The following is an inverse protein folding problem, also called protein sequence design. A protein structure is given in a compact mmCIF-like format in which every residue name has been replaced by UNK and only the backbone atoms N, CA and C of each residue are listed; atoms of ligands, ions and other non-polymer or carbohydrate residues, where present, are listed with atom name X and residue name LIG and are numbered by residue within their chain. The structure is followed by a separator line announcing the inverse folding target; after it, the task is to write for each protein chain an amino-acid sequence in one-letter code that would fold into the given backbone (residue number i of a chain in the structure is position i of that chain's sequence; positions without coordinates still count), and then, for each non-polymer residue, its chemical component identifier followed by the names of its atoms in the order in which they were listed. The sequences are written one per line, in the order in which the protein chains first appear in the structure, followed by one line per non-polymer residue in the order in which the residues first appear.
data_IF_917898124228
#
_entry.id   IF_917898124228
#
_cell.length_a   1.000
_cell.length_b   1.000
_cell.length_c   1.000
_cell.angle_alpha   90.00
_cell.angle_beta   90.00
_cell.angle_gamma   90.00
#
_symmetry.space_group_name_H-M   'P 1'
#
loop_
_entity.id
_entity.type
_entity.pdbx_description
1 polymer ?
#
# COMPACT_ATOMS: atom_id res chain seq x y z
N UNK A 1 21.94 -10.50 -17.95
CA UNK A 1 20.87 -10.42 -16.23
C UNK A 1 19.70 -9.84 -16.95
N UNK A 2 18.46 -11.26 -17.48
CA UNK A 2 17.89 -12.19 -16.68
C UNK A 2 16.61 -11.48 -15.92
N UNK A 3 15.93 -11.89 -16.45
CA UNK A 3 14.36 -11.88 -16.80
C UNK A 3 13.94 -11.35 -14.55
N UNK A 4 12.97 -10.54 -14.34
CA UNK A 4 12.06 -10.01 -13.74
C UNK A 4 11.03 -9.82 -14.58
N UNK A 5 10.30 -10.78 -15.26
CA UNK A 5 8.94 -10.12 -15.70
C UNK A 5 8.29 -9.17 -14.94
N UNK A 6 8.23 -8.17 -14.92
CA UNK A 6 8.49 -7.00 -14.07
C UNK A 6 7.28 -6.48 -13.58
N UNK A 7 6.24 -7.28 -11.67
CA UNK A 7 5.35 -7.06 -11.25
C UNK A 7 4.71 -5.78 -11.58
N UNK A 8 3.80 -5.43 -12.23
CA UNK A 8 3.13 -3.83 -12.97
C UNK A 8 3.50 -3.31 -11.52
N UNK A 9 4.09 -2.24 -11.49
CA UNK A 9 3.15 -1.10 -10.74
C UNK A 9 2.21 -0.18 -10.78
N UNK A 10 0.91 -0.60 -9.80
CA UNK A 10 -0.60 -0.02 -10.25
C UNK A 10 -0.50 1.35 -9.84
N UNK A 11 0.54 1.96 -8.42
CA UNK A 11 0.88 2.80 -8.17
C UNK A 11 2.42 2.83 -7.79
N UNK A 12 2.93 4.10 -8.10
CA UNK A 12 4.26 4.42 -8.06
C UNK A 12 4.66 4.19 -6.45
N UNK A 13 5.89 4.30 -6.03
CA UNK A 13 6.45 4.30 -4.76
C UNK A 13 6.28 6.13 -4.31
N UNK A 14 5.25 6.15 -3.31
CA UNK A 14 4.86 7.70 -2.96
C UNK A 14 5.43 7.50 -0.82
N UNK A 15 5.50 8.64 -0.67
CA UNK A 15 5.70 8.98 0.59
C UNK A 15 5.14 9.92 1.48
N UNK A 16 4.85 9.92 2.78
CA UNK A 16 4.57 10.90 3.08
C UNK A 16 4.34 11.29 4.85
N UNK A 17 4.17 12.30 5.27
CA UNK A 17 3.97 12.50 6.64
C UNK A 17 2.84 12.94 6.92
N UNK A 18 2.08 12.34 6.56
CA UNK A 18 0.10 12.84 6.87
C UNK A 18 -0.39 11.62 6.29
N UNK A 19 -1.76 11.08 6.59
CA UNK A 19 -2.61 10.78 5.88
C UNK A 19 -2.79 10.74 3.88
N UNK A 20 -3.38 10.05 3.86
CA UNK A 20 -3.52 10.45 2.15
C UNK A 20 -4.27 9.44 1.35
N UNK A 21 -5.43 9.81 0.28
CA UNK A 21 -5.76 8.86 -0.17
C UNK A 21 -5.05 8.90 -1.46
N UNK A 22 -4.39 7.65 -1.57
CA UNK A 22 -3.68 7.42 -3.22
C UNK A 22 -4.85 7.27 -4.25
N UNK A 23 -3.76 7.44 -5.58
CA UNK A 23 -4.79 7.53 -6.91
C UNK A 23 -5.46 6.16 -6.90
N UNK A 24 -6.78 6.24 -7.68
CA UNK A 24 -8.04 5.12 -7.91
C UNK A 24 -6.86 4.28 -9.01
N UNK A 25 -7.10 3.03 -8.34
CA UNK A 25 -6.21 1.47 -9.64
C UNK A 25 -7.43 0.95 -9.77
N UNK A 26 -6.96 -0.17 -10.90
CA UNK A 26 -7.83 -1.32 -11.72
C UNK A 26 -6.80 -2.29 -11.77
N UNK A 27 -6.79 -3.26 -10.77
CA UNK A 27 -5.57 -4.59 -10.85
C UNK A 27 -6.01 -5.49 -11.89
N UNK A 28 -5.40 -5.93 -12.85
CA UNK A 28 -5.63 -6.36 -14.30
C UNK A 28 -6.07 -7.69 -13.80
N UNK A 29 -4.88 -8.31 -12.74
CA UNK A 29 -5.31 -9.59 -12.36
C UNK A 29 -6.31 -10.25 -10.95
N UNK A 30 -6.97 -8.78 -10.95
CA UNK A 30 -7.85 -9.17 -9.25
C UNK A 30 -7.29 -9.74 -8.24
N UNK A 31 -5.88 -9.10 -8.11
CA UNK A 31 -5.45 -9.14 -6.86
C UNK A 31 -4.01 -8.13 -6.96
N UNK A 32 -3.58 -7.77 -6.10
CA UNK A 32 -2.52 -6.24 -6.20
C UNK A 32 -1.72 -6.92 -4.49
N UNK A 33 -0.53 -6.00 -4.46
CA UNK A 33 0.12 -6.20 -3.45
C UNK A 33 0.54 -5.27 -2.95
N UNK A 34 -0.08 -4.23 -1.85
CA UNK A 34 0.31 -2.71 -1.09
C UNK A 34 2.02 -3.50 -0.36
N UNK A 35 2.83 -2.81 -1.03
CA UNK A 35 3.93 -2.66 0.30
C UNK A 35 4.44 -1.09 0.80
N UNK A 36 4.39 -1.18 2.13
CA UNK A 36 4.79 -0.21 2.54
C UNK A 36 6.30 -0.32 3.59
N UNK A 37 6.39 0.69 3.72
CA UNK A 37 7.20 0.75 5.15
C UNK A 37 6.56 1.90 5.90
N UNK A 38 6.96 2.25 7.81
CA UNK A 38 6.33 3.08 8.20
C UNK A 38 7.13 3.20 9.44
N UNK A 39 8.26 4.80 9.83
CA UNK A 39 8.84 4.90 10.73
C UNK A 39 8.61 6.21 11.38
N UNK A 40 8.84 5.73 12.76
CA UNK A 40 8.87 6.87 13.73
C UNK A 40 7.75 6.68 14.97
N UNK A 41 7.27 7.30 15.92
CA UNK A 41 6.48 7.10 17.04
C UNK A 41 5.10 7.02 17.11
N UNK A 42 4.62 6.46 15.37
CA UNK A 42 3.31 6.39 15.44
C UNK A 42 2.67 5.38 15.10
N UNK A 43 1.81 5.31 14.79
CA UNK A 43 0.75 3.94 13.52
C UNK A 43 0.60 4.34 12.57
N UNK A 44 0.59 3.52 11.27
CA UNK A 44 -0.04 3.67 10.06
C UNK A 44 -0.91 2.65 9.82
N UNK A 45 -2.54 2.94 9.28
CA UNK A 45 -3.27 2.14 8.63
C UNK A 45 -3.37 2.67 6.93
N UNK A 46 -3.55 1.69 6.67
CA UNK A 46 -4.22 1.27 5.11
C UNK A 46 -5.58 1.01 5.43
N UNK A 47 -6.58 1.85 4.69
CA UNK A 47 -7.76 1.21 4.44
C UNK A 47 -8.07 1.06 2.88
N UNK A 48 -9.26 0.12 2.24
CA UNK A 48 -9.39 -0.24 1.08
C UNK A 48 -10.95 0.07 0.85
N UNK A 49 -10.80 0.96 0.06
CA UNK A 49 -12.67 1.37 -0.28
C UNK A 49 -13.28 1.94 0.68
N UNK A 50 -12.86 1.93 1.92
CA UNK A 50 -13.42 2.80 3.38
C UNK A 50 -13.43 1.97 4.08
N UNK A 51 -12.72 0.51 4.27
CA UNK A 51 -13.11 -0.53 5.36
C UNK A 51 -11.62 -0.38 5.51
N UNK A 52 -11.28 -0.07 6.49
CA UNK A 52 -10.00 -0.50 7.66
C UNK A 52 -9.73 -1.65 7.05
N UNK A 53 -8.39 -2.14 6.91
CA UNK A 53 -7.82 -3.59 6.29
C UNK A 53 -6.51 -3.90 7.16
N UNK A 54 -5.32 -3.29 7.17
CA UNK A 54 -4.19 -2.78 8.30
C UNK A 54 -3.93 -2.16 9.07
N UNK A 55 -3.58 -2.75 10.38
CA UNK A 55 -2.73 -1.05 11.53
C UNK A 55 -1.49 -2.15 11.21
N UNK A 56 -0.12 -1.06 11.64
CA UNK A 56 0.90 -1.56 11.85
C UNK A 56 1.55 0.11 12.78
N UNK A 57 2.25 -0.36 13.68
CA UNK A 57 3.46 0.73 14.19
C UNK A 57 4.01 0.98 13.22
N UNK A 58 4.58 2.44 13.42
CA UNK A 58 5.46 2.81 12.69
C UNK A 58 7.27 2.64 13.04
N UNK A 59 7.64 0.75 12.77
CA UNK A 59 8.99 0.75 13.50
C UNK A 59 9.75 0.57 12.57
N UNK A 60 9.71 0.96 11.26
CA UNK A 60 10.80 0.82 10.25
C UNK A 60 10.76 -0.52 9.48
N UNK A 61 10.06 -1.32 9.52
CA UNK A 61 9.93 -2.58 9.17
C UNK A 61 9.43 -2.53 7.44
N UNK A 62 9.70 -3.05 7.04
CA UNK A 62 9.20 -3.23 5.26
C UNK A 62 7.92 -4.29 5.77
N UNK A 63 6.68 -3.84 5.38
CA UNK A 63 5.46 -4.95 5.06
C UNK A 63 5.27 -5.14 3.76
N UNK A 64 4.48 -5.87 3.43
CA UNK A 64 3.53 -6.53 2.37
C UNK A 64 2.23 -6.97 2.69
N UNK A 65 1.30 -6.42 1.99
CA UNK A 65 -0.17 -7.06 2.34
C UNK A 65 -0.89 -6.99 0.60
N UNK A 66 -1.15 -8.70 0.81
CA UNK A 66 -2.17 -8.73 -0.58
C UNK A 66 -3.57 -8.76 -0.20
N UNK A 67 -3.80 -8.37 -1.54
CA UNK A 67 -5.39 -8.03 -1.45
C UNK A 67 -5.73 -8.76 -2.89
N UNK A 68 -7.40 -9.66 -2.49
CA UNK A 68 -7.94 -10.17 -3.81
C UNK A 68 -8.94 -9.40 -4.08
N UNK A 69 -9.37 -9.30 -5.41
CA UNK A 69 -10.51 -8.55 -5.54
C UNK A 69 -11.24 -8.47 -6.97
N UNK A 70 -12.78 -8.37 -7.40
CA UNK A 70 -13.36 -9.09 -8.02
C UNK A 70 -12.59 -7.57 -9.78
N UNK A 71 -11.33 -7.60 -10.33
CA UNK A 71 -11.10 -6.65 -10.80
C UNK A 71 -12.12 -5.25 -11.18
N UNK A 72 -12.26 -4.94 -9.73
CA UNK A 72 -12.94 -3.79 -9.62
C UNK A 72 -11.90 -2.54 -9.53
N UNK A 73 -12.43 -0.81 -10.05
CA UNK A 73 -11.86 0.02 -9.31
C UNK A 73 -11.67 0.27 -8.03
N UNK A 74 -10.16 -0.30 -7.62
CA UNK A 74 -9.69 0.20 -6.09
C UNK A 74 -9.35 1.66 -5.16
N UNK A 75 -9.59 2.11 -4.54
CA UNK A 75 -9.52 3.21 -3.45
C UNK A 75 -8.40 2.79 -2.12
N UNK A 76 -7.29 3.30 -2.11
CA UNK A 76 -6.43 3.12 -0.98
C UNK A 76 -6.40 3.98 -0.30
N UNK A 77 -6.66 4.19 0.86
CA UNK A 77 -5.96 5.40 1.68
C UNK A 77 -5.10 5.17 3.03
N UNK A 78 -3.92 5.91 3.12
CA UNK A 78 -3.17 5.86 4.68
C UNK A 78 -3.64 6.67 4.82
N UNK A 79 -3.71 6.43 6.52
CA UNK A 79 -4.06 6.93 7.72
C UNK A 79 -3.05 7.16 8.78
N UNK A 80 -2.31 7.80 9.13
CA UNK A 80 -1.47 8.27 10.18
C UNK A 80 -1.75 8.69 11.57
N UNK A 81 -1.34 8.26 12.58
CA UNK A 81 -1.25 8.83 13.81
C UNK A 81 -0.05 8.80 14.30
N UNK A 82 0.12 9.99 15.57
CA UNK A 82 1.61 10.59 16.07
C UNK A 82 2.34 11.13 14.86
N UNK A 83 3.84 11.26 14.78
CA UNK A 83 4.78 11.73 14.58
C UNK A 83 5.52 10.25 14.13
N UNK A 84 4.74 10.21 12.32
CA UNK A 84 5.61 9.20 11.80
C UNK A 84 5.79 9.65 10.47
N UNK A 85 6.67 8.40 9.63
CA UNK A 85 6.29 9.13 7.72
C UNK A 85 6.47 7.59 7.22
N UNK A 86 5.77 7.27 6.15
CA UNK A 86 5.76 6.24 5.47
C UNK A 86 6.23 6.55 4.02
N UNK A 87 6.24 5.21 3.72
CA UNK A 87 6.69 5.32 2.20
C UNK A 87 5.76 4.09 1.88
N UNK A 88 5.25 3.90 0.61
CA UNK A 88 4.32 2.67 -0.07
C UNK A 88 4.26 2.69 -1.59
N UNK A 89 4.11 1.91 -2.51
CA UNK A 89 3.92 1.32 -3.12
C UNK A 89 2.92 0.14 -3.84
N UNK A 90 2.52 -0.03 -4.82
CA UNK A 90 0.91 -0.43 -4.80
C UNK A 90 1.79 -1.65 -6.07
N UNK A 91 1.18 -2.71 -6.20
CA UNK A 91 2.38 -3.91 -7.19
C UNK A 91 1.15 -4.48 -7.47
N UNK A 92 0.97 -4.54 -8.59
CA UNK A 92 -0.17 -5.98 -9.66
C UNK A 92 0.37 -7.11 -9.12
N UNK A 93 -0.43 -7.99 -8.67
CA UNK A 93 -0.46 -9.76 -7.85
C UNK A 93 -0.28 -9.73 -7.61
N UNK A 94 -0.04 -10.82 -6.65
CA UNK A 94 0.23 -11.57 -4.88
C UNK A 94 1.25 -11.68 -4.92
N UNK A 95 2.11 -11.69 -3.51
CA UNK A 95 3.74 -11.75 -3.21
C UNK A 95 4.01 -13.30 -3.45
#
# INVERSE_FOLDING_TARGET
MEQAKGKKLLIKETVGEAGVDLPVFTPPNASYTVHFVCSGTGEMSLEVSGQKWISRPCDGVENAAEQITDKQPQAVSVKLSGAASWKLAVADGSV
#
